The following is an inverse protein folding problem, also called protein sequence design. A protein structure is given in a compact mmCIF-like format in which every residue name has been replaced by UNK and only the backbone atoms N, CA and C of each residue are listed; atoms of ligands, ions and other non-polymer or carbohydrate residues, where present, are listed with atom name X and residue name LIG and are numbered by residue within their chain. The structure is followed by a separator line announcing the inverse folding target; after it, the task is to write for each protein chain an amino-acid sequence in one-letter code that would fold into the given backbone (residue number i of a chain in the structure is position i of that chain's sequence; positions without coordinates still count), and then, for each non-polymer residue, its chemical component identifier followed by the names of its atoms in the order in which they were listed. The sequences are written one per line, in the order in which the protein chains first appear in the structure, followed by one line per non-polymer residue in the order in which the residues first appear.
data_IF_971649885423
#
_entry.id   IF_971649885423
#
_cell.length_a   1.000
_cell.length_b   1.000
_cell.length_c   1.000
_cell.angle_alpha   90.00
_cell.angle_beta   90.00
_cell.angle_gamma   90.00
#
_symmetry.space_group_name_H-M   'P 1'
#
loop_
_entity.id
_entity.type
_entity.pdbx_description
1 polymer ?
#
# COMPACT_ATOMS: atom_id res chain seq x y z
N UNK A 1 -1.29 67.45 18.27
CA UNK A 1 -0.35 67.11 19.66
C UNK A 1 1.40 66.80 19.00
N UNK A 2 2.26 67.51 18.94
CA UNK A 2 3.69 67.44 18.74
C UNK A 2 4.47 66.42 19.50
N UNK A 3 4.56 65.60 18.57
CA UNK A 3 5.06 64.13 19.24
C UNK A 3 6.88 64.54 19.40
N UNK A 4 7.62 64.62 20.58
CA UNK A 4 8.75 64.88 20.81
C UNK A 4 9.87 64.16 19.84
N UNK A 5 11.38 64.26 20.01
CA UNK A 5 12.19 63.50 19.08
C UNK A 5 12.51 62.32 19.67
N UNK A 6 12.00 61.91 20.85
CA UNK A 6 11.86 60.57 21.82
C UNK A 6 11.06 59.45 21.15
N UNK A 7 9.94 60.20 20.75
CA UNK A 7 8.81 59.19 20.48
C UNK A 7 9.25 59.00 18.98
N UNK A 8 9.94 59.81 17.87
CA UNK A 8 10.34 59.35 16.89
C UNK A 8 11.19 58.24 16.97
N UNK A 9 12.00 58.00 17.63
CA UNK A 9 12.92 57.32 17.92
C UNK A 9 12.78 56.27 18.49
N UNK A 10 11.79 56.22 19.33
CA UNK A 10 11.07 54.61 19.56
C UNK A 10 10.36 54.11 18.37
N UNK A 11 9.56 55.17 17.47
CA UNK A 11 8.78 54.62 17.25
C UNK A 11 9.90 53.64 15.44
N UNK A 12 10.61 54.60 15.30
CA UNK A 12 12.03 53.65 14.63
C UNK A 12 12.36 52.62 14.82
N UNK A 13 12.85 52.75 15.78
CA UNK A 13 13.44 51.43 16.68
C UNK A 13 12.31 49.95 16.84
N UNK A 14 11.44 50.25 17.15
CA UNK A 14 9.84 49.56 17.06
C UNK A 14 9.79 48.92 15.78
N UNK A 15 9.40 49.84 15.02
CA UNK A 15 9.25 49.51 13.49
C UNK A 15 10.42 48.86 12.85
N UNK A 16 11.88 48.88 13.04
CA UNK A 16 12.73 48.06 12.53
C UNK A 16 12.73 46.61 13.23
N UNK A 17 12.29 46.17 14.56
CA UNK A 17 12.11 45.28 15.51
C UNK A 17 10.91 43.80 14.51
N UNK A 18 10.04 44.64 14.23
CA UNK A 18 8.79 44.36 13.60
C UNK A 18 8.95 43.69 12.59
N UNK A 19 10.11 44.88 11.42
CA UNK A 19 10.37 44.12 9.83
C UNK A 19 11.22 42.97 10.35
N UNK A 20 12.08 42.82 11.17
CA UNK A 20 12.68 41.84 11.37
C UNK A 20 12.47 40.51 11.47
N UNK A 21 11.26 40.85 12.56
CA UNK A 21 10.64 39.68 13.14
C UNK A 21 9.57 38.82 11.84
N UNK A 22 9.06 39.98 11.06
CA UNK A 22 8.02 39.32 10.23
C UNK A 22 9.22 39.01 8.79
N UNK A 23 10.01 39.27 8.65
CA UNK A 23 11.31 38.72 7.57
C UNK A 23 12.01 37.31 8.44
N UNK A 24 12.23 37.41 9.69
CA UNK A 24 12.59 35.89 10.29
C UNK A 24 11.17 34.89 10.25
N UNK A 25 9.93 35.33 10.77
CA UNK A 25 8.80 34.67 10.47
C UNK A 25 8.34 34.12 9.65
N UNK A 26 8.66 34.80 8.08
CA UNK A 26 8.47 34.66 6.78
C UNK A 26 8.93 33.34 6.40
N UNK A 27 10.61 33.58 6.30
CA UNK A 27 11.91 32.56 6.10
C UNK A 27 11.42 31.20 7.01
N UNK A 28 10.78 31.41 8.05
CA UNK A 28 10.90 30.07 9.10
C UNK A 28 9.80 29.44 8.77
N UNK A 29 8.57 29.87 8.29
CA UNK A 29 7.60 29.51 8.01
C UNK A 29 7.54 28.46 6.08
N UNK A 30 8.50 29.42 5.59
CA UNK A 30 8.39 29.06 4.32
C UNK A 30 9.97 27.73 4.04
N UNK A 31 10.40 27.86 5.13
CA UNK A 31 11.27 27.03 5.37
C UNK A 31 10.32 25.37 6.09
N UNK A 32 9.86 25.68 7.19
CA UNK A 32 9.05 24.48 7.07
C UNK A 32 8.56 23.78 6.89
N UNK A 33 7.48 24.75 6.14
CA UNK A 33 6.62 23.96 4.45
C UNK A 33 7.49 23.09 3.66
N UNK A 34 8.55 23.55 3.20
CA UNK A 34 9.34 22.94 2.26
C UNK A 34 9.73 21.77 2.93
N UNK A 35 10.39 21.35 4.07
CA UNK A 35 10.61 20.53 4.79
C UNK A 35 9.79 19.57 5.13
N UNK A 36 8.36 20.22 5.71
CA UNK A 36 6.77 18.88 5.43
C UNK A 36 6.68 18.53 4.38
N UNK A 37 6.68 18.75 3.44
CA UNK A 37 6.41 18.40 2.04
C UNK A 37 7.77 17.36 1.83
N UNK A 38 8.45 17.68 2.04
CA UNK A 38 10.12 16.55 1.63
C UNK A 38 9.76 15.45 2.05
N UNK A 39 9.02 15.18 3.63
CA UNK A 39 8.74 14.68 4.77
C UNK A 39 7.57 13.63 4.16
N UNK A 40 6.32 14.22 4.53
CA UNK A 40 5.07 13.36 3.35
C UNK A 40 5.58 13.07 2.45
N UNK A 41 6.53 13.48 1.28
CA UNK A 41 6.54 12.26 -0.20
C UNK A 41 7.46 11.61 0.33
N UNK A 42 8.26 11.51 1.54
CA UNK A 42 9.08 10.26 2.13
C UNK A 42 8.46 9.50 2.63
N UNK A 43 7.68 9.95 3.24
CA UNK A 43 6.81 9.15 4.41
C UNK A 43 5.55 8.09 3.50
N UNK A 44 5.26 9.10 2.57
CA UNK A 44 4.22 8.16 1.42
C UNK A 44 4.93 7.00 0.20
N UNK A 45 6.21 7.52 0.11
CA UNK A 45 6.99 6.33 -0.53
C UNK A 45 6.99 5.47 0.41
N UNK A 46 7.65 5.34 1.76
CA UNK A 46 8.03 4.34 2.56
C UNK A 46 7.13 3.70 2.89
N UNK A 47 5.58 3.97 3.16
CA UNK A 47 4.49 3.20 2.99
C UNK A 47 4.01 2.47 1.89
N UNK A 48 4.03 3.00 0.67
CA UNK A 48 4.12 1.92 -0.33
C UNK A 48 5.02 1.03 -0.52
N UNK A 49 6.60 1.55 -0.36
CA UNK A 49 7.53 0.17 -0.28
C UNK A 49 6.78 -0.80 0.86
N UNK A 50 6.84 -0.57 2.29
CA UNK A 50 6.18 -0.89 3.47
C UNK A 50 4.80 -2.12 2.73
N UNK A 51 4.18 -1.46 2.03
CA UNK A 51 2.56 -2.18 1.84
C UNK A 51 3.29 -3.37 0.96
N UNK A 52 3.88 -2.85 -0.19
CA UNK A 52 5.08 -3.91 -1.33
C UNK A 52 5.64 -4.77 -0.45
N UNK A 53 6.63 -4.73 0.12
CA UNK A 53 7.38 -6.27 1.05
C UNK A 53 6.50 -6.32 2.05
N UNK A 54 5.23 -6.29 2.57
CA UNK A 54 4.40 -7.00 3.16
C UNK A 54 3.69 -7.70 2.46
N UNK A 55 2.91 -7.48 1.36
CA UNK A 55 2.48 -8.13 0.58
C UNK A 55 3.10 -9.38 -0.39
N UNK A 56 4.86 -9.32 -0.76
CA UNK A 56 5.32 -10.11 -1.04
C UNK A 56 5.70 -10.93 0.20
N UNK A 57 5.79 -10.72 1.54
CA UNK A 57 6.28 -11.84 2.42
C UNK A 57 4.71 -12.39 3.02
N UNK A 58 3.69 -11.97 2.72
CA UNK A 58 2.56 -12.63 2.91
C UNK A 58 2.08 -13.38 1.88
N UNK A 59 2.29 -12.96 0.66
CA UNK A 59 1.93 -14.15 -0.40
C UNK A 59 2.65 -15.00 -0.98
N UNK A 60 4.32 -15.34 -0.17
CA UNK A 60 5.08 -16.33 -0.33
C UNK A 60 5.14 -17.13 0.69
N UNK A 61 4.83 -16.89 2.25
CA UNK A 61 4.09 -17.33 2.73
C UNK A 61 3.19 -18.01 2.91
N UNK A 62 2.22 -17.76 2.04
CA UNK A 62 1.08 -18.50 1.63
C UNK A 62 0.98 -19.11 1.47
N UNK A 63 1.95 -19.10 -0.27
CA UNK A 63 2.25 -19.98 -1.30
C UNK A 63 3.18 -21.27 -0.61
N UNK A 64 4.11 -20.92 0.32
CA UNK A 64 4.55 -22.30 0.77
C UNK A 64 3.79 -23.03 1.64
N UNK A 65 3.35 -22.25 2.19
CA UNK A 65 2.09 -22.92 3.33
C UNK A 65 0.77 -24.15 2.54
N UNK A 66 0.60 -23.28 1.35
CA UNK A 66 -0.10 -24.39 0.65
C UNK A 66 0.11 -25.24 -0.16
N UNK A 67 1.78 -25.19 -0.46
CA UNK A 67 2.33 -26.23 -1.22
C UNK A 67 2.69 -27.47 -0.49
N UNK A 68 2.82 -26.90 0.86
CA UNK A 68 3.03 -28.12 2.03
C UNK A 68 1.90 -28.54 1.64
N UNK A 69 0.62 -28.54 2.37
CA UNK A 69 -1.16 -28.54 2.27
C UNK A 69 -1.16 -29.50 0.78
N UNK A 70 -0.84 -29.11 -0.33
CA UNK A 70 -1.36 -30.11 -1.22
C UNK A 70 -0.14 -30.98 -1.33
N UNK A 71 0.36 -30.84 -0.95
CA UNK A 71 2.01 -32.13 -1.09
C UNK A 71 1.13 -33.62 -0.21
N UNK A 72 0.57 -32.64 1.10
CA UNK A 72 0.19 -33.50 2.55
C UNK A 72 -1.43 -34.44 1.39
N UNK A 73 -1.70 -33.76 0.78
CA UNK A 73 -3.30 -33.92 0.20
C UNK A 73 -4.60 -33.74 1.16
N UNK A 74 -4.05 -32.92 1.62
CA UNK A 74 -4.83 -31.59 2.92
C UNK A 74 -5.52 -30.79 2.48
N UNK A 75 -6.54 -30.46 1.22
CA UNK A 75 -7.65 -29.37 0.63
C UNK A 75 -8.39 -28.62 1.69
N UNK A 76 -8.94 -29.41 2.87
CA UNK A 76 -9.51 -28.82 3.63
C UNK A 76 -8.60 -27.55 4.29
N UNK A 77 -7.37 -27.92 5.22
CA UNK A 77 -6.25 -27.05 5.64
C UNK A 77 -6.12 -25.87 4.87
N UNK A 78 -5.99 -26.18 3.38
CA UNK A 78 -5.85 -24.72 2.43
C UNK A 78 -6.88 -23.82 2.81
N UNK A 79 -8.16 -24.05 3.15
CA UNK A 79 -9.49 -23.22 2.66
C UNK A 79 -9.50 -22.60 4.38
N UNK A 80 -9.01 -23.21 5.53
CA UNK A 80 -8.96 -22.97 6.74
C UNK A 80 -7.79 -21.93 6.85
N UNK A 81 -6.35 -22.17 5.90
CA UNK A 81 -5.21 -21.53 5.51
C UNK A 81 -5.63 -19.82 5.23
N UNK A 82 -6.70 -20.00 4.07
CA UNK A 82 -7.22 -18.48 3.38
C UNK A 82 -7.80 -17.71 4.53
N UNK A 83 -8.68 -18.88 5.22
CA UNK A 83 -9.49 -17.77 6.50
C UNK A 83 -8.50 -17.34 7.47
N UNK A 84 -7.52 -17.66 8.13
CA UNK A 84 -6.65 -17.49 8.87
C UNK A 84 -6.07 -15.91 8.21
N UNK A 85 -5.71 -16.08 7.08
CA UNK A 85 -4.38 -15.00 6.28
C UNK A 85 -5.60 -13.94 6.10
N UNK A 86 -6.55 -13.90 5.67
CA UNK A 86 -7.84 -13.03 5.41
C UNK A 86 -8.02 -12.17 6.77
N UNK A 87 -8.28 -13.14 7.44
CA UNK A 87 -8.50 -12.78 9.44
C UNK A 87 -7.24 -11.89 9.84
N UNK A 88 -6.17 -12.62 9.82
CA UNK A 88 -4.90 -11.99 10.42
C UNK A 88 -4.21 -10.47 9.23
N UNK A 89 -4.36 -10.10 7.68
CA UNK A 89 -4.38 -9.26 6.92
C UNK A 89 -5.29 -8.61 6.35
N UNK A 90 -5.48 -7.39 7.45
CA UNK A 90 -7.19 -6.34 7.13
C UNK A 90 -6.96 -5.94 5.26
N UNK A 91 -5.26 -5.66 5.01
CA UNK A 91 -4.84 -5.03 3.69
C UNK A 91 -5.18 -6.38 2.73
N UNK A 92 -5.00 -7.38 3.10
CA UNK A 92 -5.87 -8.37 1.80
C UNK A 92 -7.57 -8.41 1.89
N UNK A 93 -7.24 -7.95 0.03
CA UNK A 93 -8.70 -7.74 -0.17
C UNK A 93 -8.92 -8.89 -0.68
N UNK A 94 -8.77 -10.08 -1.15
CA UNK A 94 -9.18 -11.13 -1.86
C UNK A 94 -7.71 -12.42 -2.28
N UNK A 95 -8.14 -13.93 -2.52
CA UNK A 95 -7.29 -14.60 -2.48
C UNK A 95 -7.90 -15.48 -3.53
N UNK A 96 -7.49 -15.60 -4.62
CA UNK A 96 -7.63 -16.58 -5.70
C UNK A 96 -6.68 -17.97 -5.54
N UNK A 97 -7.05 -19.37 -5.28
CA UNK A 97 -6.29 -21.02 -5.80
C UNK A 97 -7.12 -21.35 -7.07
N UNK A 98 -5.97 -21.39 -8.11
CA UNK A 98 -6.74 -22.32 -9.14
C UNK A 98 -5.23 -23.12 -9.88
N UNK A 99 -5.51 -23.88 -10.74
CA UNK A 99 -4.84 -25.03 -11.27
C UNK A 99 -4.35 -24.53 -12.61
N UNK A 100 -3.56 -25.16 -13.63
CA UNK A 100 -3.48 -24.86 -14.72
C UNK A 100 -4.35 -24.93 -15.86
N UNK A 101 -5.45 -25.67 -15.07
CA UNK A 101 -6.72 -25.65 -16.29
C UNK A 101 -7.31 -24.70 -16.35
N UNK A 102 -7.50 -23.58 -15.30
CA UNK A 102 -7.73 -22.38 -14.72
C UNK A 102 -9.17 -22.71 -14.28
N UNK A 103 -9.28 -23.63 -13.63
CA UNK A 103 -10.25 -24.43 -12.56
C UNK A 103 -10.17 -23.52 -11.16
N UNK A 104 -10.92 -22.79 -10.61
CA UNK A 104 -10.71 -22.21 -9.59
C UNK A 104 -11.10 -23.22 -8.23
N UNK A 105 -10.08 -23.21 -7.54
CA UNK A 105 -10.80 -24.06 -6.40
C UNK A 105 -11.09 -22.78 -4.79
N UNK A 106 -10.52 -21.76 -4.75
CA UNK A 106 -10.95 -20.83 -4.27
C UNK A 106 -11.38 -19.23 -4.52
N UNK A 107 -12.19 -18.58 -4.31
CA UNK A 107 -12.06 -17.74 -4.87
C UNK A 107 -12.79 -16.66 -3.44
N UNK A 108 -12.13 -16.07 -3.05
CA UNK A 108 -12.67 -14.94 -1.83
C UNK A 108 -13.57 -14.13 -2.32
N UNK A 109 -13.32 -13.31 -2.97
CA UNK A 109 -14.20 -12.42 -4.17
C UNK A 109 -15.27 -12.37 -4.64
N UNK A 110 -15.38 -13.58 -4.96
CA UNK A 110 -16.90 -14.26 -6.10
C UNK A 110 -16.91 -15.81 -5.92
N UNK A 111 -17.16 -16.19 -4.78
CA UNK A 111 -17.42 -17.65 -3.85
C UNK A 111 -17.89 -18.46 -5.12
N UNK A 112 -19.07 -17.72 -5.69
CA UNK A 112 -19.69 -18.28 -7.29
C UNK A 112 -19.01 -19.40 -8.27
N UNK A 113 -17.82 -18.52 -8.18
CA UNK A 113 -17.08 -19.19 -9.40
C UNK A 113 -15.82 -20.20 -8.95
N UNK A 114 -16.23 -20.98 -7.73
CA UNK A 114 -15.04 -22.34 -6.78
C UNK A 114 -16.14 -23.06 -7.84
N UNK A 115 -14.95 -24.01 -8.52
CA UNK A 115 -14.67 -25.21 -9.43
C UNK A 115 -15.47 -24.59 -10.85
N UNK A 116 -15.03 -23.64 -11.13
CA UNK A 116 -15.04 -22.61 -12.77
C UNK A 116 -14.29 -22.28 -13.10
N UNK A 117 -14.36 -22.49 -14.62
CA UNK A 117 -13.57 -21.88 -15.20
C UNK A 117 -12.87 -20.42 -15.26
N UNK A 118 -12.26 -19.85 -14.92
CA UNK A 118 -11.16 -18.65 -14.95
C UNK A 118 -11.26 -18.62 -16.15
N UNK A 119 -11.74 -16.73 -16.88
CA UNK A 119 -11.44 -16.72 -17.86
C UNK A 119 -11.48 -15.00 -18.30
N UNK A 120 -11.37 -14.69 -17.09
CA UNK A 120 -10.79 -13.26 -17.27
C UNK A 120 -9.15 -12.62 -17.72
N UNK A 121 -8.89 -11.72 -17.77
CA UNK A 121 -7.87 -11.10 -18.67
C UNK A 121 -6.27 -11.49 -17.60
N UNK A 122 -6.79 -11.00 -16.36
CA UNK A 122 -6.25 -11.04 -15.05
C UNK A 122 -5.67 -12.52 -15.09
N UNK A 123 -6.78 -13.57 -14.94
CA UNK A 123 -6.01 -14.87 -14.69
C UNK A 123 -5.92 -15.57 -15.88
N UNK A 124 -5.61 -15.24 -17.29
CA UNK A 124 -4.91 -15.81 -18.31
C UNK A 124 -3.63 -15.00 -17.87
N UNK A 125 -3.38 -13.53 -17.22
CA UNK A 125 -2.22 -13.36 -16.81
C UNK A 125 -1.54 -14.28 -16.17
N UNK A 126 -2.25 -14.63 -14.76
CA UNK A 126 -1.47 -15.10 -13.77
C UNK A 126 -1.16 -16.62 -14.48
N UNK A 127 -1.93 -17.26 -15.11
CA UNK A 127 -1.32 -18.85 -15.57
C UNK A 127 -0.70 -18.60 -16.42
N UNK A 128 0.20 -17.66 -17.25
CA UNK A 128 1.25 -17.70 -17.76
C UNK A 128 2.69 -16.83 -17.22
N UNK A 129 2.67 -16.84 -15.64
CA UNK A 129 3.46 -16.67 -15.19
C UNK A 129 4.62 -17.76 -14.47
N UNK A 130 5.54 -18.39 -14.92
CA UNK A 130 6.22 -19.39 -14.11
C UNK A 130 7.35 -18.56 -12.96
N UNK A 131 6.80 -17.47 -12.75
CA UNK A 131 7.82 -17.27 -11.48
C UNK A 131 7.11 -16.12 -10.68
N UNK A 132 7.13 -15.79 -9.27
CA UNK A 132 6.66 -14.65 -8.50
C UNK A 132 6.31 -13.55 -9.53
N UNK A 133 5.23 -13.15 -9.48
CA UNK A 133 4.98 -12.13 -10.21
C UNK A 133 3.89 -10.80 -9.40
N UNK A 134 3.53 -9.65 -9.81
CA UNK A 134 3.09 -8.62 -9.51
C UNK A 134 2.31 -8.44 -10.71
N UNK A 135 0.60 -7.51 -10.38
CA UNK A 135 0.23 -7.53 -10.99
C UNK A 135 -0.72 -6.56 -10.66
N UNK A 136 -0.97 -5.10 -11.41
CA UNK A 136 -1.89 -3.80 -10.75
C UNK A 136 -3.28 -4.63 -11.45
N UNK A 137 -4.62 -4.41 -10.88
CA UNK A 137 -6.18 -4.57 -11.29
C UNK A 137 -6.59 -3.75 -10.64
N UNK A 138 -7.71 -3.50 -11.27
CA UNK A 138 -9.24 -2.41 -10.55
C UNK A 138 -9.82 -3.77 -9.86
N UNK A 139 -10.65 -3.47 -9.12
CA UNK A 139 -11.67 -4.15 -8.82
C UNK A 139 -12.44 -3.27 -7.42
N UNK A 140 -13.69 -3.19 -8.22
CA UNK A 140 -14.70 -2.28 -8.11
C UNK A 140 -14.19 -0.60 -7.84
N UNK A 141 -13.44 -0.62 -8.44
CA UNK A 141 -13.00 0.95 -9.21
C UNK A 141 -11.47 1.23 -8.33
N UNK A 142 -11.23 0.49 -7.58
CA UNK A 142 -9.80 0.77 -6.57
C UNK A 142 -8.71 0.02 -7.02
N UNK A 143 -7.55 0.64 -7.18
CA UNK A 143 -6.30 -0.03 -7.55
C UNK A 143 -5.65 -1.06 -6.65
N UNK A 144 -5.87 -2.65 -7.01
CA UNK A 144 -5.24 -3.34 -5.70
C UNK A 144 -3.67 -4.06 -6.82
N UNK A 145 -3.14 -4.62 -5.80
CA UNK A 145 -1.82 -5.46 -6.10
C UNK A 145 -1.97 -6.24 -5.92
N UNK A 146 -2.27 -7.39 -7.49
CA UNK A 146 -2.11 -8.95 -7.05
C UNK A 146 -0.76 -8.99 -7.17
N UNK A 147 -0.57 -10.15 -6.42
CA UNK A 147 0.47 -10.83 -5.91
C UNK A 147 0.38 -12.45 -6.31
N UNK A 148 1.39 -12.70 -7.46
CA UNK A 148 0.76 -14.07 -8.31
C UNK A 148 2.37 -15.13 -8.15
N UNK A 149 1.53 -15.90 -7.42
CA UNK A 149 2.66 -17.19 -7.03
C UNK A 149 2.04 -18.50 -7.58
N UNK A 150 3.14 -18.95 -8.35
CA UNK A 150 3.14 -20.19 -8.74
C UNK A 150 3.55 -21.59 -7.90
N UNK A 151 2.66 -22.23 -8.13
CA UNK A 151 2.72 -23.27 -7.02
C UNK A 151 3.33 -24.37 -7.75
N UNK A 152 4.76 -25.07 -6.99
CA UNK A 152 5.23 -26.15 -7.69
C UNK A 152 5.18 -27.24 -6.37
N UNK A 153 4.81 -28.39 -6.67
CA UNK A 153 4.25 -29.59 -6.09
C UNK A 153 5.25 -30.66 -6.17
#
# INVERSE_FOLDING_TARGET
MKFGIRWRLISIMLSLIIAVLCTLTYVQIWSQQHILEKELASRELLLRENNLQRGQTVSNNFANQVSIKIAAFNFSAVNELVRIVKKNNEDLIYVILMNMEREAYIHTLKPELELEFLNEAEDLFALKQSSPSTQQSKIDGDEVIEFIRPIQV
#
